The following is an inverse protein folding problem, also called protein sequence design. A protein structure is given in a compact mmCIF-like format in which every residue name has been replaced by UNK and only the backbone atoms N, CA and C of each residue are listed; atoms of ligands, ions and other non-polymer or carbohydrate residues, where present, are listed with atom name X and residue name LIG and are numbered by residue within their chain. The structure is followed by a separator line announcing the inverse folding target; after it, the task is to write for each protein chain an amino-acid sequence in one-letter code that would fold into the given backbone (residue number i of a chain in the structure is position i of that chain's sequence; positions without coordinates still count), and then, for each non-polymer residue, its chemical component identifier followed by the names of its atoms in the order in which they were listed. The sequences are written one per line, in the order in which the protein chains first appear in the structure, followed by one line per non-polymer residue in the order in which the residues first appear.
data_IF_190320175062
#
_entry.id   IF_190320175062
#
_cell.length_a   1.000
_cell.length_b   1.000
_cell.length_c   1.000
_cell.angle_alpha   90.00
_cell.angle_beta   90.00
_cell.angle_gamma   90.00
#
_symmetry.space_group_name_H-M   'P 1'
#
loop_
_entity.id
_entity.type
_entity.pdbx_description
1 polymer ?
#
# COMPACT_ATOMS: atom_id res chain seq x y z
N UNK A 1 6.63 25.32 10.90
CA UNK A 1 6.28 24.11 10.80
C UNK A 1 5.92 23.78 12.01
N UNK A 2 4.74 22.85 12.19
CA UNK A 2 3.62 22.61 13.65
C UNK A 2 4.55 22.42 14.37
N UNK A 3 4.58 22.75 15.63
CA UNK A 3 4.78 22.19 17.01
C UNK A 3 3.98 20.84 17.56
N UNK A 4 5.00 19.67 17.67
CA UNK A 4 4.26 18.50 18.50
C UNK A 4 4.41 17.75 19.78
N UNK A 5 3.87 17.84 20.35
CA UNK A 5 3.72 17.25 21.85
C UNK A 5 4.81 15.89 21.96
N UNK A 6 4.82 15.41 20.95
CA UNK A 6 6.46 13.79 20.41
C UNK A 6 6.73 14.05 19.52
N UNK A 7 7.82 13.17 19.25
CA UNK A 7 8.51 13.20 18.20
C UNK A 7 7.69 12.48 16.81
N UNK A 8 7.68 13.07 15.82
CA UNK A 8 6.95 12.74 14.76
C UNK A 8 8.01 11.57 14.12
N UNK A 9 7.44 10.35 13.97
CA UNK A 9 8.25 9.46 12.86
C UNK A 9 8.14 9.93 11.55
N UNK A 10 9.33 9.24 11.09
CA UNK A 10 10.50 9.51 9.33
C UNK A 10 9.18 9.38 8.77
N UNK A 11 8.78 10.13 7.33
CA UNK A 11 8.15 9.92 6.82
C UNK A 11 8.19 8.52 5.73
N UNK A 12 7.16 7.46 6.04
CA UNK A 12 7.59 6.04 4.87
C UNK A 12 8.15 6.41 3.62
N UNK A 13 8.87 5.60 3.19
CA UNK A 13 9.41 5.80 1.82
C UNK A 13 10.09 4.92 1.28
N UNK A 14 10.31 4.66 -0.48
CA UNK A 14 10.98 3.28 -0.77
C UNK A 14 11.87 4.23 -1.62
N UNK A 15 12.86 3.15 -1.96
CA UNK A 15 13.96 3.61 -2.88
C UNK A 15 14.22 3.34 -4.27
N UNK A 16 14.53 4.45 -4.97
CA UNK A 16 14.36 4.94 -6.57
C UNK A 16 15.70 4.16 -7.26
N UNK A 17 15.77 3.00 -8.00
CA UNK A 17 16.69 2.79 -8.54
C UNK A 17 17.79 3.73 -9.36
N UNK A 18 18.53 3.32 -8.81
CA UNK A 18 19.79 4.97 -9.48
C UNK A 18 19.61 6.23 -8.87
N UNK A 19 19.01 6.31 -8.05
CA UNK A 19 19.08 7.57 -7.61
C UNK A 19 19.27 7.09 -5.26
N UNK A 20 19.96 8.48 -5.38
CA UNK A 20 19.75 8.69 -4.03
C UNK A 20 18.33 9.17 -3.02
N UNK A 21 17.98 9.92 -3.85
CA UNK A 21 16.59 10.21 -3.21
C UNK A 21 15.51 8.99 -3.29
N UNK A 22 14.23 9.32 -2.25
CA UNK A 22 13.39 8.41 -2.16
C UNK A 22 12.08 8.52 -2.28
N UNK A 23 11.34 8.21 -2.69
CA UNK A 23 9.61 8.25 -2.79
C UNK A 23 9.12 7.86 -2.45
N UNK A 24 8.82 9.45 -1.14
CA UNK A 24 7.76 9.26 -0.12
C UNK A 24 6.41 8.57 -0.58
N UNK A 25 5.79 7.84 0.61
CA UNK A 25 4.57 6.62 0.28
C UNK A 25 3.35 7.64 1.18
N UNK A 26 2.41 8.04 0.48
CA UNK A 26 1.50 8.96 1.15
C UNK A 26 0.45 7.71 1.53
N UNK A 27 -0.62 6.68 0.44
CA UNK A 27 -1.35 5.98 0.60
C UNK A 27 -1.21 4.57 -0.10
N UNK A 28 -1.43 3.40 0.43
CA UNK A 28 -1.23 2.57 -0.25
C UNK A 28 -2.43 1.56 -0.82
N UNK A 29 -3.14 1.81 -1.67
CA UNK A 29 -4.14 0.93 -2.17
C UNK A 29 -3.60 -0.59 -2.79
N UNK A 30 -4.50 -1.31 -2.23
CA UNK A 30 -4.48 -3.18 -2.66
C UNK A 30 -5.66 -3.13 -2.91
N UNK A 31 -5.75 -4.26 -4.36
CA UNK A 31 -6.91 -4.68 -5.24
C UNK A 31 -7.26 -6.54 -4.85
N UNK A 32 -7.98 -6.77 -4.51
CA UNK A 32 -7.89 -7.84 -3.78
C UNK A 32 -9.22 -8.45 -5.25
N UNK A 33 -9.38 -9.69 -5.38
CA UNK A 33 -9.89 -10.76 -6.46
C UNK A 33 -8.93 -9.99 -7.23
N UNK A 34 -7.97 -9.54 -8.13
CA UNK A 34 -7.53 -8.92 -9.10
C UNK A 34 -7.47 -10.09 -10.39
N UNK A 35 -7.39 -11.64 -10.11
CA UNK A 35 -6.97 -12.86 -11.06
C UNK A 35 -7.89 -13.73 -10.71
N UNK A 36 -8.14 -14.41 -11.84
CA UNK A 36 -9.44 -15.14 -11.84
C UNK A 36 -9.22 -16.18 -11.08
N UNK A 37 -8.43 -17.21 -11.39
CA UNK A 37 -7.04 -17.83 -10.88
C UNK A 37 -7.57 -17.86 -9.06
N UNK A 38 -7.02 -16.91 -8.33
CA UNK A 38 -7.04 -16.46 -7.08
C UNK A 38 -7.94 -16.63 -6.60
N UNK A 39 -9.38 -15.90 -7.45
CA UNK A 39 -10.28 -15.52 -7.14
C UNK A 39 -10.84 -17.45 -6.44
N UNK A 40 -10.57 -18.35 -7.49
CA UNK A 40 -11.72 -19.53 -7.26
C UNK A 40 -10.77 -20.22 -6.57
N UNK A 41 -9.91 -19.89 -6.02
CA UNK A 41 -8.61 -20.73 -4.84
C UNK A 41 -9.44 -20.60 -3.55
N UNK A 42 -9.99 -19.17 -3.38
CA UNK A 42 -10.81 -18.32 -2.01
C UNK A 42 -12.55 -18.78 -2.26
N UNK A 43 -12.45 -19.53 -2.92
CA UNK A 43 -14.00 -20.28 -3.31
C UNK A 43 -15.21 -18.82 -3.62
N UNK A 44 -14.42 -17.64 -4.72
CA UNK A 44 -15.03 -16.63 -4.59
C UNK A 44 -15.87 -16.75 -6.27
N UNK A 45 -17.03 -15.91 -6.97
CA UNK A 45 -17.19 -16.06 -7.99
C UNK A 45 -16.35 -14.94 -8.28
N UNK A 46 -15.78 -15.65 -10.43
CA UNK A 46 -15.25 -14.58 -10.98
C UNK A 46 -15.83 -13.50 -11.81
N UNK A 47 -17.10 -13.58 -11.47
CA UNK A 47 -17.91 -12.20 -11.65
C UNK A 47 -18.09 -11.43 -11.47
N UNK A 48 -17.39 -11.47 -9.89
CA UNK A 48 -17.67 -10.46 -8.58
C UNK A 48 -16.69 -9.62 -9.25
N UNK A 49 -16.76 -8.53 -8.92
CA UNK A 49 -15.83 -7.38 -9.14
C UNK A 49 -14.57 -7.05 -8.64
N UNK A 50 -13.22 -7.26 -8.69
CA UNK A 50 -12.49 -6.68 -7.60
C UNK A 50 -12.65 -5.77 -7.28
N UNK A 51 -11.92 -5.44 -5.85
CA UNK A 51 -12.58 -4.60 -4.47
C UNK A 51 -10.65 -4.22 -4.23
N UNK A 52 -11.28 -2.88 -3.62
CA UNK A 52 -9.99 -2.26 -2.52
C UNK A 52 -9.70 -2.20 -1.42
N UNK A 53 -8.61 -2.46 -1.00
CA UNK A 53 -8.44 -1.92 0.72
C UNK A 53 -7.39 -1.34 0.72
N UNK A 54 -7.05 -0.83 2.39
CA UNK A 54 -5.97 0.36 2.03
C UNK A 54 -4.89 -0.48 3.21
N UNK A 55 -3.69 -0.38 3.26
CA UNK A 55 -2.28 -0.55 4.16
C UNK A 55 -1.85 1.03 4.86
N UNK A 56 -1.76 0.82 6.08
CA UNK A 56 -0.95 2.36 6.31
C UNK A 56 0.32 2.28 5.81
N UNK A 57 0.80 3.84 5.73
CA UNK A 57 2.25 3.58 4.95
C UNK A 57 3.30 3.31 5.14
N UNK A 58 2.93 3.26 6.39
CA UNK A 58 4.57 2.65 7.52
C UNK A 58 4.67 1.20 7.16
N UNK A 59 3.92 0.71 6.71
CA UNK A 59 3.72 -1.14 6.78
C UNK A 59 4.25 -1.45 5.35
N UNK A 60 5.36 -0.35 4.37
CA UNK A 60 5.56 -1.17 3.36
C UNK A 60 7.80 -0.79 3.85
N UNK A 61 7.87 -2.15 3.44
CA UNK A 61 9.31 -2.20 3.60
C UNK A 61 10.69 -2.87 2.87
#
# INVERSE_FOLDING_TARGET
MTAFVLAVPPTPSVTIAGFSERFAVRRIFCVGRNYAAHAREFGNDERDPPFFFTKPADTVV
#
